data_IF_810693526533
#
_entry.id   IF_810693526533
#
_cell.length_a   1.000
_cell.length_b   1.000
_cell.length_c   1.000
_cell.angle_alpha   90.00
_cell.angle_beta   90.00
_cell.angle_gamma   90.00
#
_symmetry.space_group_name_H-M   'P 1'
#
loop_
_entity.id
_entity.type
_entity.pdbx_description
1 polymer ?
#
# COMPACT_ATOMS: atom_id res chain seq x y z
N UNK A 1 -3.79 -1.87 -3.48
CA UNK A 1 -3.40 -0.98 -1.47
C UNK A 1 -3.53 0.34 -2.11
N UNK A 2 -3.39 1.30 -3.11
CA UNK A 2 -4.06 2.69 -2.91
C UNK A 2 -5.50 2.62 -2.94
N UNK A 3 -6.62 1.86 -2.62
CA UNK A 3 -7.78 1.07 -2.05
C UNK A 3 -7.80 1.51 -0.76
N UNK A 4 -6.86 1.23 0.27
CA UNK A 4 -6.92 1.35 1.56
C UNK A 4 -6.88 2.57 1.88
N UNK A 5 -7.47 2.92 2.99
CA UNK A 5 -7.36 4.17 3.86
C UNK A 5 -5.40 4.30 4.26
N UNK A 6 -5.25 5.98 4.03
CA UNK A 6 -4.32 6.01 4.58
C UNK A 6 -3.45 5.40 5.79
N UNK A 7 -4.32 5.49 6.49
CA UNK A 7 -3.75 4.90 7.92
C UNK A 7 -3.61 3.75 8.44
N UNK A 8 -4.26 2.61 7.61
CA UNK A 8 -3.97 1.25 6.87
C UNK A 8 -2.63 1.46 6.29
N UNK A 9 -2.31 2.08 4.96
CA UNK A 9 -1.37 2.39 4.26
C UNK A 9 -0.12 2.67 4.92
N UNK A 10 0.08 3.37 6.57
CA UNK A 10 1.11 3.89 6.94
C UNK A 10 1.15 2.23 8.31
N UNK A 11 0.53 1.62 8.24
CA UNK A 11 0.85 -0.06 8.85
C UNK A 11 1.39 -0.72 8.61
N UNK A 12 2.18 -1.32 7.46
CA UNK A 12 3.21 -2.18 6.43
C UNK A 12 4.49 -1.12 7.28
N UNK A 13 4.35 0.36 6.89
CA UNK A 13 6.10 0.75 7.25
C UNK A 13 6.27 0.54 8.95
N UNK A 14 5.26 0.73 9.77
CA UNK A 14 5.35 0.45 11.53
C UNK A 14 6.09 -1.26 11.46
N UNK A 15 5.64 -2.33 10.73
CA UNK A 15 6.04 -3.17 10.71
C UNK A 15 7.27 -4.12 10.17
N UNK A 16 7.56 -3.06 8.99
CA UNK A 16 8.93 -3.71 8.52
C UNK A 16 9.98 -2.38 8.90
N UNK A 17 10.04 -1.35 9.78
CA UNK A 17 10.89 -0.62 9.72
C UNK A 17 11.89 -1.67 11.45
N UNK A 18 11.34 -1.75 12.45
CA UNK A 18 11.42 -2.29 13.50
C UNK A 18 11.62 -3.84 13.45
N UNK A 19 11.25 -3.84 13.07
CA UNK A 19 11.36 -6.10 12.91
C UNK A 19 10.18 -6.49 14.02
N UNK A 20 9.56 -5.34 14.79
CA UNK A 20 8.93 -5.80 15.88
C UNK A 20 8.06 -4.76 16.14
N UNK A 21 6.79 -5.60 16.95
CA UNK A 21 5.63 -4.39 16.88
C UNK A 21 5.10 -4.52 18.56
N UNK A 22 4.90 -3.72 18.54
CA UNK A 22 5.16 -3.34 20.33
C UNK A 22 3.27 -3.51 20.63
N UNK A 23 2.32 -3.87 21.31
CA UNK A 23 0.99 -2.96 21.42
C UNK A 23 0.94 -3.06 22.99
N UNK A 24 0.42 -1.72 23.57
CA UNK A 24 0.27 -1.56 24.92
C UNK A 24 -0.73 -1.45 25.11
N UNK A 25 -1.70 -1.50 26.09
CA UNK A 25 -3.15 -1.40 26.32
C UNK A 25 -2.69 -1.59 28.02
N UNK A 26 -3.79 -1.23 28.79
CA UNK A 26 -3.42 -0.51 30.23
C UNK A 26 -3.56 -1.30 31.12
N UNK A 27 -3.70 -2.96 31.26
CA UNK A 27 -2.87 -3.40 31.93
C UNK A 27 -1.67 -4.28 31.30
N UNK A 28 -0.99 -4.40 30.23
CA UNK A 28 0.10 -4.77 29.47
C UNK A 28 0.34 -4.41 28.30
N UNK A 29 1.94 -4.41 27.81
CA UNK A 29 2.76 -4.06 27.04
C UNK A 29 3.63 -5.25 26.27
N UNK A 30 3.28 -5.99 25.49
CA UNK A 30 3.63 -7.17 24.43
C UNK A 30 4.10 -6.51 23.53
N UNK A 31 5.58 -7.48 22.84
CA UNK A 31 5.88 -7.29 22.00
C UNK A 31 6.36 -8.72 20.95
N UNK A 32 6.26 -8.48 19.63
CA UNK A 32 6.04 -9.33 18.83
C UNK A 32 7.22 -9.53 17.38
N UNK A 33 7.51 -10.49 16.79
CA UNK A 33 8.63 -10.20 15.85
C UNK A 33 7.95 -9.88 14.59
N UNK A 34 8.52 -9.48 14.07
CA UNK A 34 7.25 -8.92 12.59
C UNK A 34 8.55 -8.82 11.56
N UNK A 35 9.31 -9.99 10.90
CA UNK A 35 10.13 -10.56 10.26
C UNK A 35 9.73 -11.14 9.12
N UNK A 36 8.59 -10.59 8.19
CA UNK A 36 8.24 -11.26 6.92
C UNK A 36 8.34 -10.41 5.72
N UNK A 37 7.64 -11.22 4.61
CA UNK A 37 8.07 -10.69 3.32
C UNK A 37 6.43 -9.90 3.04
N UNK A 38 6.41 -8.51 2.57
CA UNK A 38 5.43 -7.92 1.97
C UNK A 38 4.96 -8.11 0.65
N UNK A 39 4.28 -8.54 0.08
CA UNK A 39 3.76 -8.56 -1.41
C UNK A 39 2.30 -8.03 -1.37
N UNK A 40 2.13 -7.16 -2.36
CA UNK A 40 1.41 -6.43 -2.66
C UNK A 40 0.96 -6.06 -4.09
N UNK A 41 -0.29 -5.80 -4.58
CA UNK A 41 -0.69 -5.33 -5.73
C UNK A 41 -1.66 -3.86 -5.32
N UNK A 42 -1.91 -3.50 -6.63
CA UNK A 42 -2.64 -1.85 -6.63
C UNK A 42 -3.17 -2.04 -8.10
N UNK A 43 -4.48 -1.81 -8.22
CA UNK A 43 -5.06 -1.27 -9.32
C UNK A 43 -4.34 -0.34 -10.24
N UNK A 44 -4.49 -0.08 -11.10
CA UNK A 44 -3.69 0.86 -12.06
C UNK A 44 -4.38 1.91 -11.98
N UNK A 45 -6.09 2.12 -12.01
CA UNK A 45 -6.59 3.28 -11.53
C UNK A 45 -7.76 2.86 -10.58
N UNK A 46 -8.81 3.69 -10.11
CA UNK A 46 -10.06 3.68 -8.99
C UNK A 46 -10.95 2.14 -9.48
N UNK A 47 -11.08 2.37 -11.31
CA UNK A 47 -12.10 1.84 -12.39
C UNK A 47 -11.49 0.51 -12.10
N UNK A 48 -9.87 0.10 -12.08
CA UNK A 48 -8.92 -1.13 -12.67
C UNK A 48 -8.57 -1.21 -14.22
N UNK A 49 -9.52 -0.39 -15.37
CA UNK A 49 -9.57 -1.01 -16.16
C UNK A 49 -8.24 0.24 -17.17
N UNK A 50 -8.00 0.65 -16.35
CA UNK A 50 -6.85 1.88 -17.20
C UNK A 50 -5.56 0.67 -17.67
N UNK A 51 -5.27 0.54 -19.16
CA UNK A 51 -4.67 0.01 -20.09
C UNK A 51 -5.53 -1.22 -20.31
N UNK A 52 -6.51 -1.92 -19.98
CA UNK A 52 -7.66 -2.90 -20.43
C UNK A 52 -8.04 -2.86 -21.74
N UNK A 53 -7.22 -4.37 -22.44
CA UNK A 53 -7.58 -4.74 -24.04
C UNK A 53 -9.11 -4.57 -23.83
N UNK A 54 -9.76 -5.11 -22.65
CA UNK A 54 -11.14 -5.65 -23.06
C UNK A 54 -12.46 -4.63 -22.48
N UNK A 55 -11.81 -4.01 -21.65
CA UNK A 55 -12.45 -3.03 -20.99
C UNK A 55 -12.17 -1.60 -20.67
N UNK A 56 -12.88 -0.65 -21.32
CA UNK A 56 -12.82 0.82 -21.21
C UNK A 56 -12.70 1.33 -20.11
N UNK A 57 -11.64 2.33 -19.39
CA UNK A 57 -11.36 2.83 -18.26
C UNK A 57 -11.96 4.61 -18.06
N UNK A 58 -12.81 4.74 -17.30
CA UNK A 58 -13.88 5.26 -16.96
C UNK A 58 -13.51 6.76 -16.12
N UNK A 59 -12.02 6.51 -15.86
CA UNK A 59 -11.43 7.47 -14.88
C UNK A 59 -11.07 8.87 -15.71
N UNK A 60 -11.05 9.50 -15.02
CA UNK A 60 -10.13 11.15 -15.69
C UNK A 60 -8.54 11.14 -15.25
N UNK A 61 -7.78 11.43 -15.92
CA UNK A 61 -6.69 11.81 -15.27
C UNK A 61 -6.10 12.17 -14.10
N UNK A 62 -6.57 13.06 -13.80
CA UNK A 62 -6.79 13.64 -12.31
C UNK A 62 -7.19 12.45 -11.46
N UNK A 63 -8.20 11.89 -11.57
CA UNK A 63 -8.47 10.78 -10.41
C UNK A 63 -7.27 9.80 -10.69
N UNK A 64 -6.50 9.53 -11.53
CA UNK A 64 -5.48 8.76 -11.63
C UNK A 64 -4.67 9.06 -10.99
N UNK A 65 -3.97 10.09 -11.51
CA UNK A 65 -2.69 10.30 -10.28
C UNK A 65 -3.28 10.92 -9.07
N UNK A 66 -4.17 11.58 -8.54
CA UNK A 66 -4.74 11.36 -6.96
C UNK A 66 -5.33 10.05 -6.26
N UNK A 67 -5.28 8.88 -7.34
CA UNK A 67 -5.30 7.34 -6.79
C UNK A 67 -3.81 7.15 -6.91
N UNK A 68 -2.85 7.53 -7.82
CA UNK A 68 -1.28 6.95 -7.40
C UNK A 68 -0.66 7.91 -5.80
N UNK A 69 -0.85 8.60 -5.77
CA UNK A 69 -0.46 9.16 -5.23
C UNK A 69 -0.96 9.05 -3.77
N UNK A 70 -1.55 8.20 -3.34
CA UNK A 70 -2.19 7.75 -2.22
C UNK A 70 -1.41 7.08 -1.60
N UNK A 71 -0.62 6.26 -2.38
CA UNK A 71 0.73 5.71 -1.52
C UNK A 71 1.90 7.20 -1.42
N UNK A 72 2.15 7.25 -0.17
CA UNK A 72 3.19 7.74 0.39
C UNK A 72 4.55 7.63 -0.35
N UNK A 73 5.27 8.56 -0.76
CA UNK A 73 6.62 8.33 -1.34
C UNK A 73 7.41 7.19 -0.01
N UNK A 74 7.34 7.30 0.84
CA UNK A 74 7.65 6.36 2.45
C UNK A 74 7.55 5.28 2.15
N UNK A 75 6.64 4.91 1.67
CA UNK A 75 6.08 3.27 1.55
C UNK A 75 6.76 2.91 -0.05
N UNK A 76 6.97 3.19 -1.00
CA UNK A 76 7.07 3.03 -2.20
C UNK A 76 8.93 3.26 -1.87
N UNK A 77 9.42 3.86 -0.95
CA UNK A 77 11.69 3.54 -0.51
C UNK A 77 11.60 2.41 -0.25
N UNK A 78 10.35 1.47 0.69
CA UNK A 78 10.38 0.37 1.29
C UNK A 78 9.78 -0.57 0.40
N UNK A 79 9.89 -0.68 -0.56
CA UNK A 79 9.39 -1.95 -1.50
C UNK A 79 10.77 -2.16 -2.64
N UNK A 80 11.30 -2.86 -2.56
CA UNK A 80 12.73 -3.47 -3.34
C UNK A 80 12.16 -3.22 -4.96
N UNK A 81 11.37 -4.14 -5.02
CA UNK A 81 10.94 -4.35 -6.42
C UNK A 81 9.15 -4.03 -6.65
N UNK A 82 9.76 -3.43 -7.45
CA UNK A 82 8.22 -2.52 -8.47
C UNK A 82 8.15 -3.33 -9.82
N UNK A 83 7.29 -4.12 -9.93
CA UNK A 83 6.04 -4.91 -11.26
C UNK A 83 5.22 -3.94 -11.66
N UNK A 84 5.13 -3.10 -12.85
CA UNK A 84 4.43 -2.32 -13.15
C UNK A 84 3.61 -3.15 -14.43
N UNK A 85 2.29 -3.46 -14.19
CA UNK A 85 1.81 -4.00 -14.94
C UNK A 85 1.60 -3.38 -16.72
N UNK A 86 2.57 -4.42 -17.45
CA UNK A 86 2.44 -3.48 -18.93
C UNK A 86 1.40 -3.94 -19.75
#
# INVERSE_FOLDING_TARGET
>A
MAEFFKKTLGMPRQLLEPGVVTKSRAHSTLTYRSFFILVCAMNPCPCGYLGSLHHYCTCFQRQIQVYRNQLSGHIYDRIDIHIPLQ
#
